data_IF_737115205895
#
_entry.id   IF_737115205895
#
_cell.length_a   1.000
_cell.length_b   1.000
_cell.length_c   1.000
_cell.angle_alpha   90.00
_cell.angle_beta   90.00
_cell.angle_gamma   90.00
#
_symmetry.space_group_name_H-M   'P 1'
#
loop_
_entity.id
_entity.type
_entity.pdbx_description
1 polymer ?
#
# COMPACT_ATOMS: atom_id res chain seq x y z
N UNK A 1 37.31 72.10 -23.15
CA UNK A 1 35.44 71.58 -23.06
C UNK A 1 35.68 70.19 -22.98
N UNK A 2 35.91 69.30 -22.05
CA UNK A 2 35.64 67.78 -22.29
C UNK A 2 34.59 67.65 -21.14
N UNK A 3 33.73 66.49 -22.33
CA UNK A 3 32.57 66.10 -21.70
C UNK A 3 32.49 65.06 -21.58
N UNK A 4 32.28 64.01 -19.92
CA UNK A 4 32.34 62.74 -19.47
C UNK A 4 30.83 62.37 -19.47
N UNK A 5 30.88 61.08 -20.76
CA UNK A 5 29.76 60.63 -20.51
C UNK A 5 29.74 59.08 -19.77
N UNK A 6 28.86 59.51 -18.63
CA UNK A 6 28.87 58.02 -17.46
C UNK A 6 27.97 57.31 -18.40
N UNK A 7 28.27 55.95 -18.18
CA UNK A 7 27.48 54.72 -18.37
C UNK A 7 27.15 54.16 -17.52
N UNK A 8 25.63 54.30 -17.31
CA UNK A 8 25.19 53.36 -16.06
C UNK A 8 24.84 51.94 -16.51
N UNK A 9 25.53 51.60 -16.32
CA UNK A 9 25.72 49.82 -16.88
C UNK A 9 24.14 49.18 -15.41
N UNK A 10 22.93 48.97 -16.01
CA UNK A 10 21.76 48.43 -15.34
C UNK A 10 22.14 46.61 -15.59
N UNK A 11 22.94 45.96 -14.08
CA UNK A 11 22.76 44.34 -13.92
C UNK A 11 21.39 44.01 -13.81
N UNK A 12 20.51 43.29 -14.49
CA UNK A 12 19.47 42.39 -14.71
C UNK A 12 19.92 41.36 -13.56
N UNK A 13 19.35 41.08 -12.49
CA UNK A 13 19.10 40.20 -11.75
C UNK A 13 18.12 39.30 -12.42
N UNK A 14 18.32 38.19 -12.99
CA UNK A 14 17.32 37.28 -13.19
C UNK A 14 17.38 36.61 -12.03
N UNK A 15 16.15 36.34 -11.42
CA UNK A 15 15.41 35.68 -10.20
C UNK A 15 15.44 34.29 -10.89
N UNK A 16 15.90 33.18 -10.93
CA UNK A 16 15.72 32.02 -11.07
C UNK A 16 14.71 31.26 -10.59
N UNK A 17 13.22 31.35 -10.80
CA UNK A 17 12.11 31.24 -10.17
C UNK A 17 12.60 28.97 -10.38
N UNK A 18 13.00 28.74 -9.17
CA UNK A 18 13.30 27.31 -9.37
C UNK A 18 12.24 26.45 -9.08
N UNK A 19 11.11 25.96 -9.83
CA UNK A 19 9.89 24.99 -9.54
C UNK A 19 10.99 23.59 -9.16
N UNK A 20 10.94 23.44 -7.94
CA UNK A 20 10.47 22.14 -7.56
C UNK A 20 9.71 21.52 -7.53
N UNK A 21 10.21 20.92 -8.28
CA UNK A 21 9.46 19.67 -9.40
C UNK A 21 9.22 18.86 -8.06
N UNK A 22 8.12 18.14 -7.05
CA UNK A 22 8.23 17.43 -5.96
C UNK A 22 8.73 15.88 -6.66
N UNK A 23 9.61 15.43 -6.48
CA UNK A 23 10.02 14.23 -6.68
C UNK A 23 8.87 13.43 -6.42
N UNK A 24 8.67 12.54 -7.62
CA UNK A 24 7.55 11.32 -7.43
C UNK A 24 8.29 10.13 -6.28
N UNK A 25 6.92 10.02 -5.61
CA UNK A 25 7.56 8.72 -4.36
C UNK A 25 7.90 7.83 -5.01
N UNK A 26 8.83 6.89 -5.02
CA UNK A 26 9.30 5.97 -5.54
C UNK A 26 9.10 4.50 -4.12
N UNK A 27 8.10 3.48 -4.86
CA UNK A 27 8.59 2.64 -3.58
C UNK A 27 8.85 0.96 -4.05
N UNK A 28 9.19 0.13 -3.11
CA UNK A 28 10.07 -1.26 -3.43
C UNK A 28 9.74 -1.55 -2.49
N UNK A 29 9.78 -3.50 -2.60
CA UNK A 29 9.12 -4.38 -1.87
C UNK A 29 10.28 -3.96 -0.46
N UNK A 30 9.37 -4.31 0.82
CA UNK A 30 9.76 -4.32 1.59
C UNK A 30 10.86 -5.54 2.31
N UNK A 31 11.62 -5.70 3.11
CA UNK A 31 12.77 -6.79 3.26
C UNK A 31 12.12 -7.40 4.54
N UNK A 32 12.36 -8.74 4.54
CA UNK A 32 11.67 -9.37 5.47
C UNK A 32 11.35 -8.57 7.08
N UNK A 33 13.46 -7.99 7.29
CA UNK A 33 12.92 -7.68 8.75
C UNK A 33 12.90 -6.13 8.48
N UNK A 34 12.49 -5.49 7.58
CA UNK A 34 11.77 -4.28 7.38
C UNK A 34 9.70 -4.45 7.87
N UNK A 35 9.39 -5.60 7.48
CA UNK A 35 8.32 -6.59 7.60
C UNK A 35 7.72 -6.58 8.98
N UNK A 36 9.09 -7.84 9.71
CA UNK A 36 9.29 -7.91 10.87
C UNK A 36 9.14 -7.05 12.00
N UNK A 37 9.54 -5.60 11.76
CA UNK A 37 9.41 -4.62 12.88
C UNK A 37 8.36 -4.07 12.74
N UNK A 38 7.50 -3.85 11.39
CA UNK A 38 6.30 -3.05 11.44
C UNK A 38 4.72 -4.14 11.62
N UNK A 39 4.72 -5.33 11.08
CA UNK A 39 3.87 -6.46 11.54
C UNK A 39 3.69 -6.67 13.08
N UNK A 40 2.71 -6.93 13.39
CA UNK A 40 2.54 -7.21 14.88
C UNK A 40 2.35 -8.62 14.65
N UNK A 41 3.20 -9.79 15.92
CA UNK A 41 3.05 -11.16 15.93
C UNK A 41 1.60 -11.22 16.34
N UNK A 42 0.52 -10.35 16.98
CA UNK A 42 -0.75 -10.49 17.21
C UNK A 42 -1.52 -9.95 17.01
N UNK A 43 -2.36 -9.26 15.43
CA UNK A 43 -2.93 -8.06 15.09
C UNK A 43 -3.98 -8.11 15.81
N UNK A 44 -4.46 -6.58 16.11
CA UNK A 44 -5.76 -5.97 16.61
C UNK A 44 -6.83 -6.15 16.05
N UNK A 45 -7.63 -6.95 15.98
CA UNK A 45 -9.24 -7.03 15.25
C UNK A 45 -10.36 -7.35 16.36
N UNK A 46 -11.48 -6.02 15.92
CA UNK A 46 -11.73 -5.08 16.74
C UNK A 46 -11.47 -5.39 18.33
N UNK A 47 -12.04 -6.61 18.75
CA UNK A 47 -11.69 -6.95 20.26
C UNK A 47 -10.89 -8.03 21.16
N UNK A 48 -9.98 -8.23 19.79
CA UNK A 48 -9.46 -9.38 19.63
C UNK A 48 -8.07 -9.03 19.54
N UNK A 49 -7.34 -10.07 19.89
CA UNK A 49 -5.76 -10.24 19.64
C UNK A 49 -5.40 -11.05 18.83
N UNK A 50 -5.25 -11.59 17.63
CA UNK A 50 -5.37 -12.59 16.49
C UNK A 50 -3.68 -13.00 16.59
N UNK A 51 -3.07 -14.30 16.35
CA UNK A 51 -1.94 -14.53 16.08
C UNK A 51 -1.50 -14.51 14.66
N UNK A 52 -0.38 -14.00 14.12
CA UNK A 52 -0.16 -13.61 12.60
C UNK A 52 0.98 -14.35 12.29
N UNK A 53 0.88 -15.10 10.95
CA UNK A 53 1.64 -16.25 10.27
C UNK A 53 2.77 -14.85 9.60
N UNK A 54 4.35 -14.87 10.29
CA UNK A 54 5.40 -14.08 9.82
C UNK A 54 5.68 -14.21 7.91
N UNK A 55 5.81 -15.49 7.95
CA UNK A 55 6.46 -15.83 6.94
C UNK A 55 4.94 -15.91 5.37
N UNK A 56 4.07 -15.68 6.01
CA UNK A 56 3.12 -15.34 5.01
C UNK A 56 2.81 -13.47 5.33
N UNK A 57 4.14 -12.66 5.42
CA UNK A 57 3.81 -11.27 4.89
C UNK A 57 4.04 -10.75 3.53
N UNK A 58 4.01 -9.60 3.34
CA UNK A 58 4.18 -8.98 2.37
C UNK A 58 3.86 -7.54 2.64
N UNK A 59 4.65 -6.87 1.67
CA UNK A 59 4.50 -4.93 1.72
C UNK A 59 5.67 -5.00 0.88
N UNK A 60 5.20 -3.00 0.85
CA UNK A 60 6.09 -1.97 -0.28
C UNK A 60 6.74 -0.69 1.10
N UNK A 61 7.58 -0.26 0.44
CA UNK A 61 8.12 0.65 1.93
C UNK A 61 8.06 2.14 0.97
N UNK A 62 8.17 3.08 0.66
CA UNK A 62 8.72 4.22 -0.13
C UNK A 62 10.03 5.03 0.59
N UNK A 63 10.89 5.16 -0.36
CA UNK A 63 11.79 6.51 0.15
C UNK A 63 11.51 7.43 1.00
N UNK A 64 10.48 7.86 1.45
CA UNK A 64 10.12 8.38 2.61
C UNK A 64 9.71 7.83 3.93
N UNK A 65 9.62 6.42 4.22
CA UNK A 65 9.84 5.15 4.89
C UNK A 65 8.14 5.18 4.96
N UNK A 66 7.66 5.32 4.49
CA UNK A 66 5.69 4.77 4.85
C UNK A 66 5.86 3.32 4.28
N UNK A 67 4.59 3.07 4.74
CA UNK A 67 4.63 1.23 4.71
C UNK A 67 3.53 1.14 3.83
N UNK A 68 3.14 0.59 3.18
CA UNK A 68 1.78 -0.48 2.95
C UNK A 68 1.97 -2.09 3.06
N UNK A 69 1.60 -2.66 3.91
CA UNK A 69 2.09 -4.10 4.58
C UNK A 69 1.46 -5.05 4.85
N UNK A 70 0.79 -6.53 4.66
CA UNK A 70 -0.24 -7.23 5.12
C UNK A 70 0.30 -8.47 5.15
N UNK A 71 -0.54 -9.15 6.45
CA UNK A 71 0.17 -10.17 7.12
C UNK A 71 -1.09 -11.26 7.03
N UNK A 72 -0.90 -12.95 7.12
CA UNK A 72 -2.00 -13.79 7.40
C UNK A 72 -2.64 -14.08 9.04
N UNK A 73 -3.97 -13.56 9.08
CA UNK A 73 -3.94 -13.58 10.34
C UNK A 73 -4.51 -15.68 10.62
N UNK A 74 -4.21 -15.98 11.56
CA UNK A 74 -4.36 -16.96 11.89
C UNK A 74 -5.60 -17.34 12.86
N UNK A 75 -6.89 -17.28 12.26
CA UNK A 75 -8.07 -17.28 12.94
C UNK A 75 -8.77 -17.94 13.56
N UNK A 76 -8.30 -19.79 13.24
CA UNK A 76 -8.72 -20.77 14.21
C UNK A 76 -9.01 -20.21 15.73
N UNK A 77 -10.37 -20.67 16.05
CA UNK A 77 -10.99 -20.36 17.02
C UNK A 77 -11.63 -18.80 17.50
N UNK A 78 -11.26 -18.05 16.60
CA UNK A 78 -11.91 -16.74 16.64
C UNK A 78 -13.09 -16.06 16.14
N UNK A 79 -13.59 -15.04 16.86
CA UNK A 79 -14.71 -14.53 15.75
C UNK A 79 -14.18 -13.80 14.40
N UNK A 80 -13.08 -14.10 14.06
CA UNK A 80 -12.71 -13.65 13.22
C UNK A 80 -12.51 -14.90 11.92
N UNK A 81 -13.13 -15.91 12.44
CA UNK A 81 -12.91 -17.14 11.27
C UNK A 81 -13.81 -17.01 10.49
N UNK A 82 -13.17 -17.35 9.39
CA UNK A 82 -14.26 -17.91 8.15
C UNK A 82 -14.66 -16.36 7.32
N UNK A 83 -14.24 -14.91 7.94
CA UNK A 83 -14.60 -13.61 7.55
C UNK A 83 -13.21 -12.91 7.29
N UNK A 84 -12.35 -12.81 8.05
CA UNK A 84 -10.77 -12.41 8.00
C UNK A 84 -9.74 -13.03 7.58
N UNK A 85 -9.07 -12.98 6.30
CA UNK A 85 -7.77 -13.68 6.07
C UNK A 85 -6.55 -12.96 6.73
N UNK A 86 -6.47 -11.53 6.50
CA UNK A 86 -5.60 -10.63 6.69
C UNK A 86 -5.52 -9.85 7.16
N UNK A 87 -4.73 -9.19 7.74
CA UNK A 87 -4.30 -7.77 8.58
C UNK A 87 -3.41 -6.80 8.03
N UNK A 88 -3.79 -5.79 6.93
CA UNK A 88 -3.23 -4.87 6.22
C UNK A 88 -2.94 -3.59 7.21
N UNK A 89 -1.63 -2.87 7.34
CA UNK A 89 -1.31 -1.83 8.00
C UNK A 89 -0.84 -1.04 6.43
N UNK A 90 -2.05 0.33 6.51
CA UNK A 90 -1.63 1.14 5.23
C UNK A 90 -1.18 2.76 5.71
N UNK A 91 -0.08 3.40 5.18
CA UNK A 91 0.50 4.51 5.79
C UNK A 91 0.46 5.22 4.52
N UNK A 92 -0.40 5.25 3.42
CA UNK A 92 -0.35 6.12 2.54
C UNK A 92 -2.01 6.13 1.81
N UNK A 93 -2.39 7.08 1.20
CA UNK A 93 -3.92 6.64 0.77
C UNK A 93 -4.03 5.92 -0.50
N UNK A 94 -4.35 4.80 -0.64
CA UNK A 94 -4.86 3.64 -1.69
C UNK A 94 -6.25 3.70 -2.21
N UNK A 95 -6.17 3.65 -3.96
CA UNK A 95 -7.33 3.76 -4.15
C UNK A 95 -7.44 2.31 -4.59
N UNK A 96 -8.21 1.41 -4.48
CA UNK A 96 -8.39 0.07 -5.02
C UNK A 96 -10.20 -0.07 -5.44
N UNK A 97 -10.33 -0.33 -6.61
CA UNK A 97 -11.68 -0.29 -7.18
C UNK A 97 -12.18 0.96 -7.03
N UNK A 98 -13.24 0.94 -6.82
CA UNK A 98 -14.13 2.28 -5.75
C UNK A 98 -13.96 3.00 -4.70
N UNK A 99 -13.01 2.10 -4.43
CA UNK A 99 -12.59 2.07 -2.90
C UNK A 99 -11.50 3.10 -2.51
N UNK A 100 -11.58 3.62 -1.45
CA UNK A 100 -10.32 4.75 -0.70
C UNK A 100 -10.18 4.23 0.41
N UNK A 101 -8.66 3.76 0.28
CA UNK A 101 -8.08 3.22 2.04
C UNK A 101 -7.27 4.21 2.39
N UNK A 102 -7.96 5.06 3.14
CA UNK A 102 -6.66 6.37 4.02
C UNK A 102 -5.67 5.43 4.67
N UNK A 103 -4.53 6.30 5.18
CA UNK A 103 -3.97 5.76 6.26
C UNK A 103 -4.83 5.29 7.22
N UNK A 104 -4.27 3.83 7.76
CA UNK A 104 -4.80 3.46 8.71
C UNK A 104 -4.96 1.59 8.59
N UNK A 105 -5.42 0.55 9.48
CA UNK A 105 -4.81 -0.30 9.58
C UNK A 105 -6.69 -1.14 9.33
N UNK A 106 -6.94 -2.08 8.65
CA UNK A 106 -7.79 -2.45 7.70
C UNK A 106 -7.28 -4.24 8.36
N UNK A 107 -8.44 -4.82 8.05
CA UNK A 107 -9.08 -5.90 8.16
C UNK A 107 -9.35 -6.60 6.22
N UNK A 108 -9.32 -7.91 5.77
CA UNK A 108 -9.59 -8.04 4.55
C UNK A 108 -9.83 -9.83 4.53
N UNK A 109 -10.66 -9.90 3.72
CA UNK A 109 -10.60 -11.70 3.51
C UNK A 109 -11.53 -11.86 2.17
N UNK A 110 -11.96 -13.02 2.28
CA UNK A 110 -12.36 -13.60 0.56
C UNK A 110 -13.02 -14.48 0.36
N UNK A 111 -13.97 -14.49 -0.80
CA UNK A 111 -14.96 -15.38 -1.27
C UNK A 111 -14.58 -16.33 -2.59
N UNK A 112 -14.46 -17.27 -3.00
CA UNK A 112 -14.49 -17.91 -3.79
C UNK A 112 -15.52 -17.72 -4.95
N UNK A 113 -15.20 -17.42 -5.90
CA UNK A 113 -16.39 -17.31 -6.80
C UNK A 113 -15.42 -18.49 -8.06
N UNK A 114 -16.28 -18.60 -9.20
CA UNK A 114 -15.97 -20.03 -10.05
C UNK A 114 -14.34 -19.52 -10.37
N UNK A 115 -14.18 -18.29 -11.20
CA UNK A 115 -12.56 -17.86 -12.04
C UNK A 115 -12.35 -16.91 -10.83
N UNK A 116 -12.57 -15.95 -9.94
CA UNK A 116 -12.23 -15.03 -9.10
C UNK A 116 -12.39 -15.17 -7.99
N UNK A 117 -11.92 -14.16 -6.75
CA UNK A 117 -11.85 -13.69 -5.95
C UNK A 117 -12.64 -12.95 -5.56
N UNK A 118 -14.34 -12.90 -4.96
CA UNK A 118 -14.58 -11.42 -3.92
C UNK A 118 -13.50 -11.49 -2.99
N UNK A 119 -12.76 -9.94 -2.60
CA UNK A 119 -12.12 -9.16 -1.63
C UNK A 119 -12.69 -8.27 -0.73
N UNK A 120 -13.30 -8.77 0.25
CA UNK A 120 -13.94 -7.58 1.01
C UNK A 120 -13.16 -7.04 2.46
N UNK A 121 -13.05 -5.63 2.22
CA UNK A 121 -12.05 -4.82 3.50
C UNK A 121 -13.09 -4.17 3.85
N UNK A 122 -12.19 -4.20 5.55
CA UNK A 122 -13.23 -3.58 7.06
C UNK A 122 -12.05 -2.80 7.33
N UNK A 123 -12.66 -2.14 8.51
CA UNK A 123 -11.86 -1.12 9.63
C UNK A 123 -11.12 -1.99 10.28
N UNK A 124 -9.90 -1.87 10.66
CA UNK A 124 -9.70 -2.82 11.87
C UNK A 124 -10.36 -2.87 13.49
N UNK A 125 -10.13 -2.08 13.24
CA UNK A 125 -10.80 -1.70 15.18
C UNK A 125 -12.22 -1.88 15.05
N UNK A 126 -13.12 -1.96 14.19
CA UNK A 126 -14.60 -1.81 14.36
C UNK A 126 -15.33 -3.15 13.45
N UNK A 127 -14.96 -3.27 12.50
CA UNK A 127 -14.79 -4.56 11.81
C UNK A 127 -15.98 -4.01 10.52
N UNK A 128 -15.92 -2.62 10.35
CA UNK A 128 -17.10 -1.69 9.61
C UNK A 128 -16.86 -1.84 8.16
N UNK A 129 -17.32 -2.74 7.28
CA UNK A 129 -17.09 -3.54 6.29
C UNK A 129 -16.79 -1.44 5.47
N UNK A 130 -15.84 -1.63 4.43
CA UNK A 130 -15.49 -0.69 3.64
C UNK A 130 -15.98 -1.03 1.88
N UNK A 131 -16.15 -2.13 1.53
CA UNK A 131 -16.27 -2.39 0.13
C UNK A 131 -15.77 -3.80 -0.57
N UNK A 132 -15.70 -4.02 -1.56
CA UNK A 132 -15.66 -5.12 -2.27
C UNK A 132 -14.47 -5.29 -3.37
N UNK A 133 -13.81 -5.63 -4.15
CA UNK A 133 -13.20 -5.50 -4.97
C UNK A 133 -12.97 -7.13 -5.42
N UNK A 134 -13.26 -7.22 -7.07
CA UNK A 134 -13.11 -8.47 -7.42
C UNK A 134 -11.60 -8.79 -7.74
N UNK A 135 -11.24 -9.65 -7.54
CA UNK A 135 -9.38 -10.06 -7.56
C UNK A 135 -10.00 -11.88 -9.11
N UNK A 136 -9.43 -11.35 -10.06
CA UNK A 136 -8.67 -12.12 -11.08
C UNK A 136 -8.00 -13.09 -11.57
N UNK A 137 -8.27 -14.03 -11.97
CA UNK A 137 -7.31 -14.83 -11.99
C UNK A 137 -6.06 -14.74 -13.14
N UNK A 138 -5.13 -14.25 -12.44
CA UNK A 138 -4.13 -13.88 -13.65
C UNK A 138 -2.78 -14.84 -14.09
N UNK A 139 -2.94 -15.26 -15.41
CA UNK A 139 -2.36 -16.23 -16.22
C UNK A 139 -0.70 -16.09 -16.10
N UNK A 140 -0.46 -14.80 -16.21
CA UNK A 140 1.14 -14.15 -16.12
C UNK A 140 1.58 -14.92 -14.37
N UNK A 141 0.88 -15.07 -13.50
CA UNK A 141 1.65 -15.19 -11.79
C UNK A 141 2.02 -16.62 -12.46
N UNK A 142 3.24 -16.75 -12.22
CA UNK A 142 3.96 -18.22 -12.30
C UNK A 142 4.53 -18.58 -11.10
N UNK A 143 4.59 -17.69 -10.12
CA UNK A 143 4.85 -18.14 -8.70
C UNK A 143 3.56 -17.51 -7.80
N UNK A 144 3.02 -19.05 -7.00
CA UNK A 144 2.15 -18.96 -6.01
C UNK A 144 2.52 -18.54 -4.91
N UNK A 145 1.74 -17.05 -4.69
CA UNK A 145 2.03 -17.29 -2.56
C UNK A 145 0.93 -17.10 -2.25
N UNK A 146 0.82 -17.00 -0.87
CA UNK A 146 -0.27 -16.91 -0.20
C UNK A 146 -0.67 -15.45 -0.41
N UNK A 147 -0.15 -14.96 -0.57
CA UNK A 147 -0.22 -12.62 -0.42
C UNK A 147 0.97 -12.12 -1.01
N UNK A 148 0.90 -10.90 -1.93
CA UNK A 148 2.38 -10.42 -2.28
C UNK A 148 1.72 -9.01 -2.51
N UNK A 149 2.63 -7.90 -1.93
CA UNK A 149 1.99 -6.81 -2.65
C UNK A 149 3.15 -6.28 -3.76
N UNK A 150 2.92 -6.04 -5.06
CA UNK A 150 3.91 -5.43 -6.10
C UNK A 150 3.92 -3.93 -6.24
N UNK A 151 5.08 -3.46 -6.13
CA UNK A 151 5.06 -1.85 -5.63
C UNK A 151 4.40 -1.64 -7.08
N UNK A 152 4.48 -0.02 -6.82
CA UNK A 152 3.71 0.62 -8.50
C UNK A 152 4.65 0.63 -9.55
N UNK A 153 5.91 0.63 -9.39
CA UNK A 153 7.03 0.74 -10.92
C UNK A 153 6.91 -0.47 -11.18
N UNK A 154 6.49 -1.72 -10.69
CA UNK A 154 6.76 -3.00 -11.37
C UNK A 154 5.15 -3.27 -11.92
N UNK A 155 4.17 -3.56 -10.64
CA UNK A 155 3.11 -3.67 -11.60
C UNK A 155 1.59 -3.45 -10.56
N UNK A 156 1.89 -2.59 -9.19
CA UNK A 156 1.23 -2.09 -9.03
C UNK A 156 -0.50 -3.09 -8.51
N UNK A 157 -0.25 -4.23 -8.39
CA UNK A 157 -0.98 -4.65 -7.57
C UNK A 157 -0.63 -6.15 -6.47
N UNK A 158 -1.70 -5.90 -5.94
CA UNK A 158 -1.82 -7.71 -4.91
C UNK A 158 -2.43 -9.12 -5.18
N UNK A 159 -1.19 -9.94 -4.74
CA UNK A 159 -1.73 -11.16 -5.50
C UNK A 159 -2.27 -11.75 -4.46
N UNK A 160 -3.15 -12.90 -4.18
CA UNK A 160 -3.60 -13.79 -3.29
C UNK A 160 -3.48 -15.22 -3.70
N UNK A 161 -2.65 -16.17 -4.47
CA UNK A 161 -2.54 -17.44 -4.83
C UNK A 161 -1.63 -17.19 -6.28
N UNK A 162 -3.39 -17.43 -7.20
CA UNK A 162 -3.30 -16.82 -8.60
C UNK A 162 -4.28 -15.66 -9.03
N UNK A 163 -4.57 -15.13 -8.05
CA UNK A 163 -5.60 -14.29 -8.32
C UNK A 163 -5.25 -12.63 -7.84
N UNK A 164 -5.30 -11.69 -8.91
CA UNK A 164 -5.07 -10.38 -8.70
C UNK A 164 -5.86 -8.80 -9.04
N UNK A 165 -5.92 -8.12 -7.97
CA UNK A 165 -6.62 -6.90 -7.96
C UNK A 165 -5.41 -5.71 -8.01
N UNK A 166 -5.64 -4.39 -9.07
CA UNK A 166 -5.16 -3.61 -8.93
C UNK A 166 -5.07 -2.44 -7.56
N UNK A 167 -4.15 -1.57 -7.40
CA UNK A 167 -4.22 -0.87 -6.57
C UNK A 167 -3.64 0.12 -6.96
N UNK A 168 -3.93 1.90 -6.72
CA UNK A 168 -2.77 3.29 -6.94
C UNK A 168 -2.70 3.64 -5.87
N UNK A 169 -1.47 4.37 -5.22
CA UNK A 169 -1.09 5.29 -4.29
C UNK A 169 -1.46 6.39 -4.68
N UNK A 170 -2.08 7.13 -3.93
CA UNK A 170 -2.25 8.53 -4.32
C UNK A 170 -1.53 9.55 -3.35
N UNK A 171 -1.43 10.64 -4.04
CA UNK A 171 0.12 11.88 -3.54
C UNK A 171 -0.73 12.26 -1.78
#
# INVERSE_FOLDING_TARGET
MLTVAMAILCAGMTAQTGTHAKSAVTWRPATEAQLHAILPARAPVISERIETEQRASSGIVSDAGRYVAGILLITAGYSAEGKYSYYLINQATLKIGEMTLRPGNYLFGWVRKEDALDISFYEAATGKPLGMVEAKRDATIRRVESFRIWPPEERSMMQLGRFTFKYRIEP
#
